data_IF_667087608960
#
_entry.id   IF_667087608960
#
_cell.length_a   1.000
_cell.length_b   1.000
_cell.length_c   1.000
_cell.angle_alpha   90.00
_cell.angle_beta   90.00
_cell.angle_gamma   90.00
#
_symmetry.space_group_name_H-M   'P 1'
#
loop_
_entity.id
_entity.type
_entity.pdbx_description
1 polymer ?
#
# COMPACT_ATOMS: atom_id res chain seq x y z
N UNK A 1 14.45 -4.60 1.67
CA UNK A 1 13.69 -5.67 0.71
C UNK A 1 11.93 -5.41 1.19
N UNK A 2 11.09 -5.61 0.25
CA UNK A 2 9.78 -5.54 0.27
C UNK A 2 9.31 -6.45 1.30
N UNK A 3 8.15 -6.31 2.07
CA UNK A 3 7.26 -7.44 2.26
C UNK A 3 6.24 -6.63 2.02
N UNK A 4 4.95 -7.75 1.53
CA UNK A 4 3.76 -7.79 0.72
C UNK A 4 2.92 -7.98 2.04
N UNK A 5 1.87 -7.08 2.74
CA UNK A 5 0.98 -7.45 3.70
C UNK A 5 -0.55 -6.44 3.55
N UNK A 6 -1.65 -6.88 3.05
CA UNK A 6 -2.72 -7.01 2.92
C UNK A 6 -2.94 -5.88 1.96
N UNK A 7 -2.56 -6.56 0.70
CA UNK A 7 -2.16 -5.23 -0.34
C UNK A 7 -1.28 -4.46 -0.66
N UNK A 8 -0.57 -3.97 0.45
CA UNK A 8 0.79 -2.89 0.96
C UNK A 8 2.20 -3.28 0.91
N UNK A 9 2.80 -2.79 0.18
CA UNK A 9 4.85 -3.17 0.20
C UNK A 9 4.99 -2.18 1.05
N UNK A 10 5.67 -2.96 2.15
CA UNK A 10 5.96 -2.26 3.21
C UNK A 10 7.88 -2.70 3.19
N UNK A 11 8.24 -1.47 3.35
CA UNK A 11 10.04 -1.36 3.53
C UNK A 11 9.79 -2.41 5.04
N UNK A 12 10.88 -3.32 4.86
CA UNK A 12 11.22 -4.10 5.75
C UNK A 12 13.26 -4.26 5.62
N UNK A 13 13.70 -4.25 6.94
CA UNK A 13 14.89 -4.81 7.25
C UNK A 13 15.17 -6.36 7.54
N UNK A 14 16.17 -6.71 7.22
CA UNK A 14 16.62 -7.80 7.30
C UNK A 14 17.69 -8.39 7.60
N UNK A 15 18.09 -9.72 8.63
CA UNK A 15 19.37 -10.19 8.79
C UNK A 15 19.10 -11.19 8.40
N UNK A 16 19.90 -12.17 7.96
CA UNK A 16 19.90 -13.59 7.07
C UNK A 16 21.49 -13.96 7.78
N UNK A 17 21.81 -15.29 8.83
CA UNK A 17 22.78 -15.51 9.28
C UNK A 17 22.98 -16.86 8.62
N UNK A 18 24.02 -17.39 8.35
CA UNK A 18 24.30 -19.31 8.35
C UNK A 18 25.54 -19.67 9.41
N UNK A 19 25.24 -20.65 9.43
CA UNK A 19 26.42 -21.78 10.42
C UNK A 19 26.18 -23.19 9.93
N UNK A 20 26.98 -23.66 9.05
CA UNK A 20 27.29 -24.96 8.87
C UNK A 20 25.55 -25.35 7.95
N UNK A 21 24.60 -26.39 8.37
CA UNK A 21 23.43 -26.76 8.28
C UNK A 21 22.62 -25.77 9.17
N UNK A 22 22.71 -24.92 9.86
CA UNK A 22 21.42 -23.79 10.13
C UNK A 22 21.78 -22.70 9.46
N UNK A 23 20.41 -22.06 9.02
CA UNK A 23 20.21 -20.44 9.11
C UNK A 23 19.43 -19.57 10.20
N UNK A 24 19.34 -18.33 10.20
CA UNK A 24 18.28 -17.54 10.72
C UNK A 24 18.42 -16.50 9.94
N UNK A 25 16.86 -16.56 9.65
CA UNK A 25 16.12 -15.09 8.78
C UNK A 25 15.54 -14.01 10.35
N UNK A 26 16.02 -12.89 10.43
CA UNK A 26 15.52 -12.10 11.36
C UNK A 26 14.65 -10.92 11.04
N UNK A 27 13.51 -10.42 10.85
CA UNK A 27 13.47 -9.07 10.95
C UNK A 27 13.59 -8.25 11.99
N UNK A 28 14.39 -7.06 11.57
CA UNK A 28 14.72 -5.62 11.97
C UNK A 28 13.84 -4.93 12.51
N UNK A 29 13.08 -5.01 13.91
CA UNK A 29 12.71 -3.78 14.43
C UNK A 29 12.35 -2.78 13.51
N UNK A 30 11.25 -1.50 12.88
CA UNK A 30 11.06 -0.24 12.69
C UNK A 30 11.97 0.63 13.35
N UNK A 31 11.59 0.50 14.84
CA UNK A 31 11.22 0.91 15.89
C UNK A 31 12.40 0.39 17.02
N UNK A 32 12.37 1.41 18.25
CA UNK A 32 13.21 0.33 18.88
C UNK A 32 12.06 -0.36 20.28
N UNK A 33 11.90 -1.42 20.65
CA UNK A 33 11.26 -2.01 21.01
C UNK A 33 9.63 -2.61 19.89
N UNK A 34 10.23 -2.21 18.83
CA UNK A 34 9.18 -2.91 17.99
C UNK A 34 8.90 -4.55 18.07
N UNK A 35 8.08 -4.67 17.33
CA UNK A 35 7.45 -6.42 17.19
C UNK A 35 8.19 -6.85 15.92
N UNK A 36 8.86 -8.15 15.80
CA UNK A 36 9.41 -8.92 15.12
C UNK A 36 9.31 -10.31 14.92
N UNK A 37 9.47 -11.18 13.76
CA UNK A 37 9.89 -12.56 13.73
C UNK A 37 11.34 -12.90 13.65
N UNK A 38 11.58 -14.30 13.58
CA UNK A 38 12.88 -14.76 13.52
C UNK A 38 12.40 -16.45 13.17
N UNK A 39 13.06 -16.57 12.09
CA UNK A 39 12.79 -18.02 11.30
C UNK A 39 13.96 -18.89 11.78
N UNK A 40 14.30 -19.90 12.64
CA UNK A 40 15.31 -20.71 12.62
C UNK A 40 15.34 -21.72 11.59
N UNK A 41 16.22 -21.89 10.56
CA UNK A 41 16.42 -23.08 9.75
C UNK A 41 17.15 -24.17 9.76
N UNK A 42 16.85 -25.09 9.80
CA UNK A 42 17.55 -26.49 9.90
C UNK A 42 17.45 -27.29 8.34
N UNK A 43 18.83 -27.41 7.46
CA UNK A 43 18.54 -27.75 6.58
C UNK A 43 19.23 -29.59 6.43
N UNK A 44 18.24 -30.28 5.86
CA UNK A 44 18.63 -31.50 5.52
C UNK A 44 19.05 -32.13 4.23
N UNK A 45 18.84 -30.87 3.03
CA UNK A 45 19.56 -31.07 1.71
C UNK A 45 20.23 -29.82 1.53
N UNK A 46 20.33 -29.22 0.00
CA UNK A 46 20.67 -28.06 -0.16
C UNK A 46 19.34 -26.84 -0.58
N UNK A 47 18.64 -27.42 -0.66
CA UNK A 47 17.28 -26.76 -0.81
C UNK A 47 16.43 -27.10 -0.07
N UNK A 48 16.43 -27.76 1.21
CA UNK A 48 14.72 -28.45 1.76
C UNK A 48 15.50 -28.61 3.04
N UNK A 49 14.60 -28.36 3.91
CA UNK A 49 14.59 -28.33 5.15
C UNK A 49 13.39 -28.63 6.20
N UNK A 50 13.73 -28.32 7.81
CA UNK A 50 12.89 -27.92 8.57
C UNK A 50 13.22 -26.49 8.87
N UNK A 51 11.73 -25.87 9.41
CA UNK A 51 12.10 -24.51 10.31
C UNK A 51 11.29 -24.15 11.40
N UNK A 52 11.88 -23.11 12.64
CA UNK A 52 10.73 -22.70 13.55
C UNK A 52 10.74 -21.46 13.29
N UNK A 53 9.17 -21.07 13.54
CA UNK A 53 9.04 -19.77 13.33
C UNK A 53 8.96 -19.13 14.62
N UNK A 54 9.05 -17.72 14.98
CA UNK A 54 8.41 -17.20 16.05
C UNK A 54 8.66 -15.63 16.16
N UNK A 55 7.19 -15.15 16.23
CA UNK A 55 6.56 -14.02 16.60
C UNK A 55 6.69 -13.14 17.88
N UNK A 56 7.39 -12.15 18.00
CA UNK A 56 7.89 -11.59 19.34
C UNK A 56 6.97 -10.45 19.43
N UNK A 57 6.37 -9.87 20.73
CA UNK A 57 5.49 -8.84 20.64
C UNK A 57 6.45 -8.10 22.13
N UNK A 58 6.25 -6.93 22.50
CA UNK A 58 6.47 -6.48 23.75
C UNK A 58 5.74 -6.62 24.50
N UNK A 59 5.86 -6.80 25.75
CA UNK A 59 4.82 -6.90 26.82
C UNK A 59 4.71 -5.14 27.82
N UNK A 60 3.91 -5.49 28.22
CA UNK A 60 3.77 -4.27 29.32
C UNK A 60 5.16 -3.61 30.03
N UNK A 61 6.12 -5.07 30.45
CA UNK A 61 6.89 -4.44 30.90
C UNK A 61 8.27 -4.13 29.96
N UNK A 62 8.16 -3.87 28.51
CA UNK A 62 9.02 -3.63 27.49
C UNK A 62 10.08 -4.64 27.01
N UNK A 63 9.81 -6.14 27.66
CA UNK A 63 10.54 -7.51 27.30
C UNK A 63 9.64 -7.88 26.62
N UNK A 64 10.36 -8.82 25.75
CA UNK A 64 9.65 -9.39 24.53
C UNK A 64 9.19 -10.69 24.72
N UNK A 65 8.11 -11.28 24.89
CA UNK A 65 7.19 -12.70 24.92
C UNK A 65 6.74 -12.88 23.51
N UNK A 66 6.79 -14.45 23.65
CA UNK A 66 6.70 -15.02 22.07
C UNK A 66 5.56 -15.26 22.37
N UNK A 67 4.27 -14.52 21.09
CA UNK A 67 3.04 -14.54 20.97
C UNK A 67 2.90 -15.27 19.86
N UNK A 68 3.58 -15.81 18.65
CA UNK A 68 3.22 -16.59 18.05
C UNK A 68 4.40 -17.83 17.76
N UNK A 69 4.11 -18.95 17.95
CA UNK A 69 5.32 -20.28 17.37
C UNK A 69 4.58 -21.19 16.28
N UNK A 70 5.55 -21.13 15.39
CA UNK A 70 4.95 -22.35 14.48
C UNK A 70 6.22 -23.24 13.80
N UNK A 71 6.09 -24.70 13.60
CA UNK A 71 7.45 -25.58 12.85
C UNK A 71 7.03 -25.94 11.40
N UNK A 72 7.60 -26.31 11.05
CA UNK A 72 7.47 -26.94 9.78
C UNK A 72 8.58 -27.13 8.52
N UNK A 73 8.33 -27.75 7.50
CA UNK A 73 9.69 -27.65 6.51
C UNK A 73 9.48 -26.74 5.67
N UNK A 74 10.65 -26.69 4.87
CA UNK A 74 10.89 -25.53 3.72
C UNK A 74 11.18 -26.37 2.21
N UNK A 75 11.66 -25.94 1.43
CA UNK A 75 11.84 -25.88 0.15
C UNK A 75 12.18 -24.77 -0.32
N UNK A 76 13.23 -24.95 -1.04
CA UNK A 76 13.89 -23.79 -1.35
C UNK A 76 13.77 -23.74 -3.48
N UNK A 77 13.73 -23.43 -4.01
CA UNK A 77 13.63 -23.20 -5.50
C UNK A 77 14.38 -21.39 -6.50
N UNK A 78 14.67 -21.54 -7.27
CA UNK A 78 15.21 -20.54 -7.65
C UNK A 78 14.23 -19.30 -8.33
N UNK A 79 14.09 -18.07 -7.77
CA UNK A 79 12.58 -17.36 -7.98
C UNK A 79 12.90 -16.70 -9.61
N UNK A 80 11.97 -16.26 -10.29
CA UNK A 80 11.64 -15.66 -11.31
C UNK A 80 10.96 -14.52 -11.36
N UNK A 81 11.48 -13.40 -12.12
CA UNK A 81 11.44 -12.27 -12.31
C UNK A 81 9.93 -11.95 -12.04
N UNK A 82 8.57 -13.03 -12.01
CA UNK A 82 7.56 -12.59 -11.38
C UNK A 82 7.11 -12.80 -10.11
N UNK A 83 8.05 -13.97 -9.70
CA UNK A 83 8.38 -13.22 -7.83
C UNK A 83 9.08 -12.51 -7.47
N UNK A 84 8.90 -11.33 -7.75
CA UNK A 84 9.36 -10.20 -7.52
C UNK A 84 8.72 -8.93 -7.66
N UNK A 85 8.68 -7.61 -6.62
CA UNK A 85 7.78 -6.64 -6.69
C UNK A 85 7.71 -6.48 -8.30
N UNK A 86 6.83 -5.63 -8.72
CA UNK A 86 6.90 -5.54 -10.28
C UNK A 86 7.42 -3.95 -10.00
N UNK A 87 8.31 -4.00 -10.27
CA UNK A 87 9.18 -2.59 -10.10
C UNK A 87 8.65 -1.95 -11.55
N UNK A 88 8.19 -0.41 -11.77
CA UNK A 88 8.04 0.21 -12.68
C UNK A 88 7.16 -0.64 -13.88
N UNK A 89 5.88 -1.04 -13.53
CA UNK A 89 5.53 -1.96 -14.18
C UNK A 89 4.25 -0.84 -14.42
N UNK A 90 4.37 -0.33 -15.87
CA UNK A 90 3.14 0.83 -16.26
C UNK A 90 2.22 -0.04 -16.85
N UNK A 91 0.63 0.46 -16.41
CA UNK A 91 -0.13 -0.25 -16.99
C UNK A 91 -1.71 0.74 -17.22
N UNK A 92 -2.39 0.53 -17.81
CA UNK A 92 -3.83 1.04 -18.15
C UNK A 92 -4.98 0.07 -17.47
N UNK A 93 -5.60 0.14 -16.61
CA UNK A 93 -6.97 -1.04 -16.72
C UNK A 93 -8.28 -0.15 -17.13
N UNK A 94 -9.15 -0.91 -17.88
CA UNK A 94 -10.80 -0.20 -17.88
C UNK A 94 -11.45 -1.00 -17.44
N UNK A 95 -11.22 -1.83 -16.48
CA UNK A 95 -11.72 -2.71 -15.43
C UNK A 95 -12.63 -3.44 -16.47
N UNK A 96 -12.56 -3.88 -17.91
CA UNK A 96 -13.57 -4.61 -18.16
C UNK A 96 -13.07 -6.15 -18.27
N UNK A 97 -12.31 -6.54 -17.67
CA UNK A 97 -11.63 -7.56 -18.13
C UNK A 97 -11.06 -8.23 -16.15
N UNK A 98 -12.17 -9.25 -15.66
CA UNK A 98 -11.80 -9.46 -13.88
C UNK A 98 -10.08 -10.01 -14.04
N UNK A 99 -9.91 -11.06 -15.35
CA UNK A 99 -8.91 -11.70 -15.22
C UNK A 99 -7.65 -10.50 -15.47
N UNK A 100 -7.73 -9.60 -16.09
CA UNK A 100 -6.42 -8.66 -16.41
C UNK A 100 -6.38 -7.70 -15.44
N UNK A 101 -7.66 -7.15 -14.63
CA UNK A 101 -7.21 -6.45 -13.39
C UNK A 101 -6.37 -7.32 -12.46
N UNK A 102 -6.85 -8.37 -11.98
CA UNK A 102 -6.02 -9.19 -11.36
C UNK A 102 -4.54 -9.36 -11.65
N UNK A 103 -3.84 -8.83 -13.13
CA UNK A 103 -2.55 -8.93 -12.68
C UNK A 103 -2.24 -7.69 -12.22
N UNK A 104 -2.88 -6.43 -12.11
CA UNK A 104 -2.39 -5.31 -12.33
C UNK A 104 -2.91 -5.13 -10.48
N UNK A 105 -3.75 -5.39 -9.82
CA UNK A 105 -4.06 -4.77 -8.97
C UNK A 105 -4.18 -6.21 -7.79
N UNK A 106 -3.92 -5.46 -6.56
CA UNK A 106 -3.89 -6.96 -5.91
C UNK A 106 -5.00 -7.32 -5.42
N UNK A 107 -5.49 -8.24 -5.35
CA UNK A 107 -7.49 -8.63 -4.76
C UNK A 107 -6.78 -8.33 -3.25
N UNK A 108 -7.75 -7.52 -2.48
CA UNK A 108 -8.14 -7.59 -1.48
C UNK A 108 -9.61 -8.00 -1.23
N UNK A 109 -9.29 -9.59 -2.17
CA UNK A 109 -10.36 -10.91 -1.97
C UNK A 109 -9.84 -11.27 -0.68
N UNK A 110 -8.89 -11.55 -0.18
CA UNK A 110 -7.86 -12.59 0.71
C UNK A 110 -9.04 -12.59 2.48
N UNK A 111 -9.86 -11.33 2.39
CA UNK A 111 -11.18 -11.37 3.42
C UNK A 111 -11.64 -10.40 2.83
N UNK A 112 -13.43 -10.31 3.02
CA UNK A 112 -14.07 -8.82 3.55
C UNK A 112 -14.26 -8.44 4.78
N UNK A 113 -13.49 -7.29 5.11
CA UNK A 113 -12.94 -6.27 6.11
C UNK A 113 -14.01 -5.71 6.38
N UNK A 114 -14.39 -6.18 7.62
CA UNK A 114 -15.78 -5.06 8.19
C UNK A 114 -17.05 -5.50 6.68
N UNK A 115 -16.95 -6.47 6.82
CA UNK A 115 -18.29 -6.82 5.23
C UNK A 115 -18.27 -6.22 4.52
N UNK A 116 -16.76 -5.93 4.04
CA UNK A 116 -16.98 -4.70 2.29
C UNK A 116 -15.65 -5.51 1.49
N UNK A 117 -15.97 -5.08 0.61
CA UNK A 117 -14.67 -5.93 0.09
C UNK A 117 -14.33 -5.22 -1.74
N UNK A 118 -13.54 -5.77 -2.45
CA UNK A 118 -13.51 -4.32 -3.26
C UNK A 118 -13.95 -5.87 -4.88
N UNK A 119 -14.37 -5.36 -5.83
CA UNK A 119 -14.96 -6.24 -7.03
C UNK A 119 -14.91 -5.22 -8.30
N UNK A 120 -14.99 -6.50 -8.96
CA UNK A 120 -15.01 -5.80 -11.09
C UNK A 120 -16.11 -6.03 -11.13
N UNK A 121 -16.96 -4.67 -11.47
CA UNK A 121 -18.19 -4.80 -11.79
C UNK A 121 -18.82 -4.03 -12.51
N UNK A 122 -19.49 -4.26 -13.77
CA UNK A 122 -19.99 -2.73 -14.62
C UNK A 122 -18.92 -1.73 -15.23
N UNK A 123 -18.15 -2.78 -14.89
CA UNK A 123 -16.70 -1.81 -16.32
C UNK A 123 -15.88 -0.66 -15.18
N UNK A 124 -15.70 -1.41 -13.95
CA UNK A 124 -15.26 -0.15 -12.53
C UNK A 124 -14.83 -0.68 -11.51
N UNK A 125 -14.05 -0.79 -10.66
CA UNK A 125 -13.36 -1.23 -9.52
C UNK A 125 -14.51 -0.48 -8.74
N UNK A 126 -14.95 -1.33 -7.86
CA UNK A 126 -15.91 -1.32 -6.94
C UNK A 126 -15.97 -1.61 -5.21
N UNK A 127 -15.63 -0.72 -4.08
CA UNK A 127 -16.13 -1.12 -2.63
C UNK A 127 -17.51 -1.27 -2.77
N UNK A 128 -17.59 -2.43 -1.88
CA UNK A 128 -19.07 -3.24 -2.03
C UNK A 128 -19.30 -3.75 -0.83
N UNK A 129 -20.71 -3.60 -0.43
CA UNK A 129 -20.96 -4.66 0.96
C UNK A 129 -21.86 -3.87 1.74
N UNK A 130 -21.99 -4.30 3.27
CA UNK A 130 -22.73 -3.35 4.24
C UNK A 130 -22.16 -2.67 4.90
N UNK A 131 -20.80 -2.47 5.29
CA UNK A 131 -19.80 -1.60 6.38
C UNK A 131 -20.20 -2.17 7.11
N UNK A 132 -20.00 -3.13 8.25
CA UNK A 132 -20.48 -3.51 9.64
C UNK A 132 -19.99 -2.76 10.61
N UNK A 133 -19.21 -2.15 10.17
CA UNK A 133 -17.98 -1.79 10.98
C UNK A 133 -17.75 0.13 10.44
N UNK A 134 -18.54 0.52 10.94
CA UNK A 134 -18.82 2.38 10.52
C UNK A 134 -17.61 2.80 11.20
N UNK A 135 -16.46 2.56 11.97
CA UNK A 135 -15.46 3.20 12.56
C UNK A 135 -14.15 2.90 11.52
N UNK A 136 -14.53 1.51 10.75
CA UNK A 136 -13.49 0.86 9.90
C UNK A 136 -14.08 0.85 8.32
N UNK A 137 -14.42 2.25 7.50
CA UNK A 137 -14.88 2.49 6.26
C UNK A 137 -13.67 3.06 5.43
N UNK A 138 -12.68 2.92 5.71
CA UNK A 138 -11.53 3.21 5.08
C UNK A 138 -10.80 1.81 4.08
N UNK A 139 -10.46 2.15 2.86
CA UNK A 139 -10.02 0.98 2.07
C UNK A 139 -9.35 1.48 1.06
N UNK A 140 -8.07 1.03 0.77
CA UNK A 140 -7.09 1.07 -0.17
C UNK A 140 -6.97 -0.11 -0.96
N UNK A 141 -7.57 0.29 -2.47
CA UNK A 141 -6.64 -0.41 -3.46
C UNK A 141 -5.45 -0.63 -4.33
N UNK A 142 -4.75 -1.23 -3.78
CA UNK A 142 -3.33 -1.02 -4.20
C UNK A 142 -2.97 -1.86 -5.22
N UNK A 143 -1.95 -0.86 -6.01
CA UNK A 143 -1.60 -1.95 -7.70
C UNK A 143 -0.28 -2.98 -7.02
N UNK A 144 0.30 -3.54 -8.17
CA UNK A 144 1.07 -4.77 -7.87
C UNK A 144 2.20 -3.93 -8.14
N UNK A 145 2.71 -3.32 -8.67
CA UNK A 145 3.63 -2.16 -9.15
C UNK A 145 4.01 -1.26 -8.09
N UNK A 146 5.41 -1.49 -7.85
CA UNK A 146 5.85 0.09 -6.99
C UNK A 146 6.37 0.86 -8.47
N UNK A 147 6.88 2.06 -7.83
CA UNK A 147 6.78 2.52 -8.84
C UNK A 147 8.40 3.88 -8.48
N UNK A 148 8.89 4.26 -9.17
CA UNK A 148 10.28 4.48 -8.26
C UNK A 148 10.00 6.93 -8.34
N UNK A 149 10.37 7.11 -7.58
CA UNK A 149 10.39 8.75 -7.91
C UNK A 149 11.78 9.06 -8.37
N UNK A 150 12.33 8.21 -9.04
CA UNK A 150 14.01 9.27 -9.97
C UNK A 150 12.91 9.32 -10.99
N UNK A 151 12.16 8.33 -11.91
CA UNK A 151 11.58 8.62 -12.95
C UNK A 151 10.53 9.35 -12.93
N UNK A 152 10.40 9.97 -14.51
CA UNK A 152 8.58 10.63 -14.88
C UNK A 152 7.46 9.53 -14.76
N UNK A 153 6.82 9.89 -14.21
CA UNK A 153 5.04 9.01 -14.08
C UNK A 153 4.17 9.82 -13.89
N UNK A 154 2.80 9.34 -14.43
CA UNK A 154 1.62 9.32 -14.20
C UNK A 154 0.69 8.59 -13.41
N UNK A 155 -0.01 8.57 -12.37
CA UNK A 155 -0.90 8.04 -11.60
C UNK A 155 -2.73 8.80 -11.93
N UNK A 156 -3.42 8.19 -12.88
CA UNK A 156 -4.08 8.79 -13.46
C UNK A 156 -5.42 7.77 -13.11
N UNK A 157 -7.11 8.67 -12.60
CA UNK A 157 -8.28 7.49 -12.97
C UNK A 157 -9.62 8.19 -12.58
N UNK A 158 -10.62 7.69 -13.15
CA UNK A 158 -11.71 8.44 -13.22
C UNK A 158 -12.30 8.14 -11.76
N UNK A 159 -12.30 9.09 -10.18
CA UNK A 159 -12.59 8.84 -9.57
C UNK A 159 -14.14 9.67 -9.41
N UNK A 160 -14.98 8.77 -8.60
CA UNK A 160 -16.38 9.10 -9.06
C UNK A 160 -16.93 8.59 -7.17
N UNK A 161 -18.08 9.25 -6.75
CA UNK A 161 -18.75 8.72 -5.54
C UNK A 161 -20.40 9.14 -5.41
N UNK A 162 -21.03 7.52 -5.16
CA UNK A 162 -22.52 7.80 -5.14
C UNK A 162 -23.11 8.04 -3.63
N UNK A 163 -22.48 8.47 -3.14
CA UNK A 163 -22.78 8.53 -1.71
C UNK A 163 -22.82 10.32 -0.73
N UNK A 164 -23.47 10.06 -0.19
CA UNK A 164 -23.33 11.69 0.45
C UNK A 164 -22.34 11.73 1.38
N UNK A 165 -21.52 12.39 1.17
CA UNK A 165 -20.57 12.69 2.17
C UNK A 165 -21.05 13.14 3.59
N UNK A 166 -20.66 12.28 5.06
CA UNK A 166 -20.89 12.17 6.30
C UNK A 166 -20.35 13.60 7.14
N UNK A 167 -19.86 14.24 6.24
CA UNK A 167 -19.62 15.34 7.21
C UNK A 167 -18.25 15.20 7.74
N UNK A 168 -17.95 14.08 8.47
CA UNK A 168 -16.26 14.27 9.11
C UNK A 168 -15.33 13.46 8.26
N UNK A 169 -16.05 13.19 7.39
CA UNK A 169 -14.98 11.90 5.72
C UNK A 169 -14.35 13.12 4.56
N UNK A 170 -13.17 12.90 5.26
CA UNK A 170 -12.07 14.06 4.10
C UNK A 170 -12.19 13.38 2.46
N UNK A 171 -12.94 12.54 2.49
CA UNK A 171 -12.64 11.69 1.07
C UNK A 171 -13.79 10.53 1.03
N UNK A 172 -14.20 10.74 -0.54
CA UNK A 172 -15.73 10.29 -1.46
C UNK A 172 -14.80 9.05 -2.05
N UNK A 173 -13.87 9.24 -2.92
CA UNK A 173 -13.05 8.91 -3.28
C UNK A 173 -11.67 9.10 -3.65
N UNK A 174 -10.50 8.59 -3.43
CA UNK A 174 -9.08 9.71 -3.91
C UNK A 174 -8.38 8.19 -4.78
N UNK A 175 -7.83 9.05 -5.26
CA UNK A 175 -6.39 8.41 -6.36
C UNK A 175 -5.01 8.97 -5.78
N UNK A 176 -3.92 8.26 -5.98
CA UNK A 176 -2.56 8.94 -5.17
C UNK A 176 -1.85 7.63 -4.77
N UNK A 177 -0.74 8.20 -4.28
CA UNK A 177 0.01 7.49 -3.80
C UNK A 177 0.74 7.77 -2.28
N UNK A 178 1.22 6.71 -1.51
CA UNK A 178 1.81 6.29 -0.37
C UNK A 178 2.96 6.26 0.29
N UNK A 179 4.43 6.80 0.84
CA UNK A 179 5.75 5.95 0.69
C UNK A 179 5.72 6.27 1.81
N UNK A 180 6.46 5.45 2.14
CA UNK A 180 6.98 5.06 4.02
C UNK A 180 8.35 4.66 3.79
N UNK A 181 9.13 5.88 4.75
CA UNK A 181 10.36 5.40 4.64
C UNK A 181 11.03 5.54 5.95
N UNK A 182 11.89 4.62 6.83
CA UNK A 182 12.27 4.93 8.24
C UNK A 182 11.10 5.88 9.16
N UNK A 183 9.96 5.38 8.89
CA UNK A 183 8.72 6.08 9.95
C UNK A 183 8.38 7.81 9.94
N UNK A 184 8.83 7.45 8.61
CA UNK A 184 8.57 8.86 7.92
C UNK A 184 7.13 8.84 6.98
N UNK A 185 6.38 9.23 7.04
CA UNK A 185 5.15 9.15 5.97
C UNK A 185 4.94 10.05 5.03
N UNK A 186 4.43 9.37 3.80
CA UNK A 186 4.36 10.98 2.97
C UNK A 186 3.36 10.15 1.90
N UNK A 187 1.50 11.02 2.03
CA UNK A 187 1.68 10.63 1.50
C UNK A 187 0.64 11.45 0.36
N UNK A 188 0.25 11.32 -1.05
CA UNK A 188 -0.26 12.56 -2.04
C UNK A 188 -1.46 12.03 -2.42
N UNK A 189 -2.40 12.72 -2.34
CA UNK A 189 -3.99 12.43 -2.86
C UNK A 189 -4.83 12.97 -3.66
N UNK A 190 -5.80 12.92 -4.29
CA UNK A 190 -6.44 14.12 -4.99
C UNK A 190 -7.74 13.14 -5.58
N UNK A 191 -8.78 13.68 -5.48
CA UNK A 191 -9.70 12.94 -5.76
C UNK A 191 -11.37 13.51 -4.78
N UNK A 192 -12.65 13.71 -5.21
CA UNK A 192 -14.03 13.71 -4.67
C UNK A 192 -14.01 13.91 -3.07
N UNK A 193 -14.55 14.71 -2.49
CA UNK A 193 -14.69 14.96 -1.48
C UNK A 193 -15.93 15.95 -0.62
N UNK A 194 -16.16 15.48 0.58
CA UNK A 194 -17.62 16.08 1.06
C UNK A 194 -17.36 17.96 0.95
N UNK A 195 -16.62 18.54 0.82
CA UNK A 195 -15.74 20.20 0.46
C UNK A 195 -16.03 19.81 -1.14
N UNK A 196 -16.25 19.51 -1.95
CA UNK A 196 -15.51 19.00 -3.80
C UNK A 196 -14.80 18.44 -3.96
N UNK A 197 -13.68 18.89 -5.06
CA UNK A 197 -12.34 18.15 -5.47
C UNK A 197 -11.99 18.51 -4.82
N UNK A 198 -11.18 17.67 -3.49
CA UNK A 198 -9.76 17.92 -2.82
C UNK A 198 -8.17 17.19 -3.30
N UNK A 199 -7.41 17.88 -3.23
CA UNK A 199 -5.94 17.45 -3.40
C UNK A 199 -5.21 18.37 -1.63
N UNK A 200 -4.49 16.94 -1.24
CA UNK A 200 -3.72 16.80 -0.15
C UNK A 200 -2.31 16.55 -0.51
N UNK A 201 -1.28 16.92 0.58
CA UNK A 201 0.21 16.53 0.90
C UNK A 201 0.54 16.16 2.04
N UNK A 202 0.07 15.10 3.22
CA UNK A 202 1.11 14.81 4.47
C UNK A 202 2.00 14.40 4.28
N UNK A 203 2.93 14.87 5.45
CA UNK A 203 4.38 14.61 5.63
C UNK A 203 4.67 14.45 6.44
N UNK A 204 5.90 13.74 7.27
CA UNK A 204 6.33 13.84 8.61
C UNK A 204 7.84 14.51 7.79
N UNK A 205 8.08 15.85 8.68
CA UNK A 205 9.26 16.22 8.84
C UNK A 205 10.28 16.08 9.25
N UNK A 206 11.84 16.10 9.26
CA UNK A 206 12.82 15.69 9.58
C UNK A 206 12.61 16.17 11.37
N UNK A 207 12.14 16.71 11.57
CA UNK A 207 12.18 17.02 13.11
C UNK A 207 10.53 16.48 14.16
N UNK A 208 10.22 15.47 13.07
CA UNK A 208 8.94 14.44 13.95
C UNK A 208 7.41 15.35 13.78
N UNK A 209 7.51 16.78 13.38
CA UNK A 209 6.55 16.86 13.16
C UNK A 209 5.60 16.83 12.32
N UNK A 210 4.37 16.28 12.09
CA UNK A 210 3.93 16.07 11.26
C UNK A 210 2.69 17.01 9.93
N UNK A 211 3.19 17.42 9.22
CA UNK A 211 2.77 18.36 8.00
C UNK A 211 1.61 18.07 7.03
N UNK A 212 0.57 19.29 6.92
CA UNK A 212 -0.77 19.05 6.58
C UNK A 212 -0.87 19.75 4.97
N UNK A 213 -1.08 19.85 4.19
CA UNK A 213 -0.75 20.95 3.02
C UNK A 213 -2.19 20.41 2.41
N UNK A 214 -3.13 21.22 1.99
CA UNK A 214 -4.29 21.12 1.30
C UNK A 214 -4.87 22.26 0.50
N UNK A 215 -6.02 21.86 -0.69
CA UNK A 215 -6.48 22.37 -1.11
C UNK A 215 -7.77 21.84 -1.65
N UNK A 216 -9.13 22.85 -1.33
CA UNK A 216 -10.11 22.28 -1.49
C UNK A 216 -10.69 23.36 -2.87
N UNK A 217 -11.86 22.77 -3.87
CA UNK A 217 -12.36 23.13 -5.08
C UNK A 217 -13.32 22.83 -5.97
N UNK A 218 -14.07 23.67 -6.49
CA UNK A 218 -15.50 22.84 -7.21
C UNK A 218 -16.42 22.14 -6.16
N UNK A 219 -17.62 21.44 -6.35
CA UNK A 219 -18.34 20.47 -5.92
C UNK A 219 -18.61 19.28 -6.23
N UNK A 220 -17.74 19.03 -7.38
CA UNK A 220 -18.04 17.94 -8.06
C UNK A 220 -17.84 16.22 -6.92
N UNK A 221 -18.68 15.48 -7.34
CA UNK A 221 -18.66 14.23 -7.22
C UNK A 221 -18.08 13.07 -7.95
N UNK A 222 -17.59 13.59 -9.02
CA UNK A 222 -16.61 12.55 -10.04
C UNK A 222 -15.81 13.59 -11.00
N UNK A 223 -14.92 13.08 -11.22
CA UNK A 223 -13.87 13.71 -12.09
C UNK A 223 -12.90 12.71 -12.76
N UNK A 224 -11.71 13.41 -13.33
CA UNK A 224 -10.69 12.75 -14.26
C UNK A 224 -9.70 13.35 -13.53
N UNK A 225 -8.99 12.44 -12.76
CA UNK A 225 -7.55 12.96 -11.90
C UNK A 225 -6.06 12.43 -12.27
N UNK A 226 -5.14 13.49 -12.09
CA UNK A 226 -3.87 12.72 -12.21
C UNK A 226 -2.57 12.98 -11.15
N UNK A 227 -1.96 12.37 -10.52
CA UNK A 227 -0.92 12.88 -9.80
C UNK A 227 0.30 12.48 -10.75
N UNK A 228 1.19 13.18 -11.32
CA UNK A 228 2.63 13.26 -11.90
C UNK A 228 4.02 13.57 -11.07
N UNK A 229 4.50 12.76 -11.16
CA UNK A 229 6.32 12.95 -10.41
C UNK A 229 6.75 13.50 -11.87
N UNK A 230 7.43 14.52 -11.84
CA UNK A 230 8.55 15.20 -12.86
C UNK A 230 9.81 15.51 -11.97
N UNK A 231 11.21 14.49 -12.65
CA UNK A 231 12.49 14.41 -11.84
C UNK A 231 13.03 15.52 -12.55
N UNK A 232 12.79 16.51 -13.50
CA UNK A 232 13.33 17.79 -13.80
C UNK A 232 13.19 18.90 -13.16
N UNK A 233 11.75 19.25 -12.38
CA UNK A 233 11.65 19.82 -11.71
C UNK A 233 11.55 19.71 -10.35
N UNK A 234 11.87 18.16 -9.95
CA UNK A 234 11.92 17.35 -8.61
C UNK A 234 10.40 17.76 -7.67
N UNK A 235 9.24 17.70 -8.77
CA UNK A 235 7.93 17.96 -7.75
C UNK A 235 6.61 17.27 -8.66
N UNK A 236 6.55 16.69 -7.59
CA UNK A 236 5.03 16.15 -7.45
C UNK A 236 3.63 16.90 -8.16
N UNK A 237 2.82 16.73 -8.94
CA UNK A 237 1.85 17.88 -9.08
C UNK A 237 0.49 16.80 -8.97
N UNK A 238 -0.34 17.56 -8.22
CA UNK A 238 -1.54 16.90 -8.38
C UNK A 238 -2.46 17.82 -9.28
N UNK A 239 -3.11 17.30 -10.17
CA UNK A 239 -4.48 17.82 -11.50
C UNK A 239 -5.74 17.29 -11.96
N UNK A 240 -6.19 18.34 -12.34
CA UNK A 240 -7.67 17.80 -12.56
C UNK A 240 -7.68 18.32 -13.97
N UNK A 241 -8.82 17.44 -14.78
CA UNK A 241 -9.29 17.80 -15.99
C UNK A 241 -10.48 18.48 -16.11
N UNK A 242 -10.21 19.33 -17.26
CA UNK A 242 -11.81 20.34 -17.18
C UNK A 242 -11.51 20.42 -18.73
N UNK A 243 -12.72 20.29 -19.27
CA UNK A 243 -12.62 19.98 -21.10
C UNK A 243 -11.97 18.96 -21.08
N UNK A 244 -10.77 19.61 -22.07
CA UNK A 244 -9.67 18.47 -22.40
C UNK A 244 -7.98 19.22 -22.17
N UNK A 245 -8.51 20.26 -21.04
CA UNK A 245 -7.15 20.90 -20.58
C UNK A 245 -6.99 20.63 -19.02
N UNK A 246 -6.09 19.69 -18.73
CA UNK A 246 -5.31 19.63 -17.68
C UNK A 246 -4.71 20.38 -16.76
N UNK A 247 -5.49 21.04 -15.30
CA UNK A 247 -5.43 22.40 -14.18
C UNK A 247 -4.44 21.79 -13.49
N UNK A 248 -3.19 22.46 -12.76
CA UNK A 248 -2.65 22.13 -11.33
C UNK A 248 -2.89 22.82 -10.55
N UNK A 249 -3.42 21.96 -9.61
CA UNK A 249 -4.34 22.26 -8.15
C UNK A 249 -3.14 22.25 -6.78
N UNK A 250 -1.95 21.48 -7.18
CA UNK A 250 -1.11 21.77 -5.94
C UNK A 250 0.21 20.90 -6.83
#
# INVERSE_FOLDING_TARGET
MFRHFNGDWQSGSFQWETNGDTAKFKEIPHFPNGEYFEIDYLFSGSNSGTFTFKFYKPNNSGSFDIDEQASGTFSLSDYSTSDLPHFDTYFSDDFTSVTATQNYWYDNVESPWYGLQFNVGDGELELTGTGTDPDELWFDANTKSLISVDKDWIIQAEAYANYAATGSETWNAKVGFEMEESGLEFEFFIGPSSWGTHAHLNFDDTLGGNNHLSTSFDSLKQGTYRIRNDTASKTFYAETLSGSTWNTVM
#
